data_IF_215195382949
#
_entry.id   IF_215195382949
#
_cell.length_a   1.000
_cell.length_b   1.000
_cell.length_c   1.000
_cell.angle_alpha   90.00
_cell.angle_beta   90.00
_cell.angle_gamma   90.00
#
_symmetry.space_group_name_H-M   'P 1'
#
loop_
_entity.id
_entity.type
_entity.pdbx_description
1 polymer ?
#
# COMPACT_ATOMS: atom_id res chain seq x y z
N UNK A 1 13.45 40.24 15.86
CA UNK A 1 12.29 40.96 16.22
C UNK A 1 11.84 40.36 14.19
N UNK A 2 11.42 39.18 14.54
CA UNK A 2 10.88 38.56 12.76
C UNK A 2 10.54 37.36 13.05
N UNK A 3 9.14 37.43 13.32
CA UNK A 3 8.38 36.07 13.35
C UNK A 3 8.23 34.89 12.35
N UNK A 4 8.23 33.73 12.97
CA UNK A 4 8.33 32.73 11.88
C UNK A 4 6.95 32.43 11.32
N UNK A 5 6.88 31.76 9.91
CA UNK A 5 5.16 31.73 9.34
C UNK A 5 5.23 30.01 9.60
N UNK A 6 5.49 30.05 10.79
CA UNK A 6 4.53 28.37 10.84
C UNK A 6 3.15 28.59 12.51
N UNK A 7 2.22 29.28 11.67
CA UNK A 7 0.89 29.14 12.21
C UNK A 7 -0.34 28.69 11.49
N UNK A 8 -0.13 27.50 11.30
CA UNK A 8 -1.38 26.68 11.56
C UNK A 8 -2.18 26.89 11.92
N UNK A 9 -3.47 26.80 11.65
CA UNK A 9 -4.63 27.44 12.76
C UNK A 9 -5.11 25.95 13.33
N UNK A 10 -4.70 25.71 15.08
CA UNK A 10 -5.71 25.12 15.60
C UNK A 10 -7.08 25.08 15.55
N UNK A 11 -7.80 24.30 14.77
CA UNK A 11 -8.81 24.26 14.83
C UNK A 11 -9.58 23.07 15.93
N UNK A 12 -10.75 23.39 16.81
CA UNK A 12 -11.15 22.82 17.65
C UNK A 12 -11.92 21.65 17.03
N UNK A 13 -12.14 20.13 17.27
CA UNK A 13 -12.76 19.05 16.94
C UNK A 13 -14.55 19.65 16.33
N UNK A 14 -14.62 20.09 15.82
CA UNK A 14 -15.95 20.64 15.18
C UNK A 14 -16.56 19.14 14.68
N UNK A 15 -17.65 19.27 15.49
CA UNK A 15 -19.08 17.98 15.61
C UNK A 15 -18.97 18.28 14.03
N UNK A 16 -18.93 17.43 13.02
CA UNK A 16 -19.51 17.51 11.41
C UNK A 16 -21.09 17.52 11.29
N UNK A 17 -21.74 18.07 11.28
CA UNK A 17 -23.39 17.97 11.51
C UNK A 17 -23.81 17.18 9.94
N UNK A 18 -24.88 15.71 10.36
CA UNK A 18 -25.19 15.03 9.50
C UNK A 18 -25.42 15.35 8.12
N UNK A 19 -25.99 16.36 7.72
CA UNK A 19 -26.24 17.23 6.97
C UNK A 19 -25.30 17.41 5.61
N UNK A 20 -24.06 16.82 5.62
CA UNK A 20 -23.37 17.07 4.52
C UNK A 20 -24.05 15.68 3.21
N UNK A 21 -24.19 16.26 1.97
CA UNK A 21 -24.59 15.24 1.20
C UNK A 21 -23.50 13.80 1.33
N UNK A 22 -24.75 13.25 1.64
CA UNK A 22 -24.44 11.34 1.80
C UNK A 22 -23.59 10.80 0.71
N UNK A 23 -22.37 11.55 0.18
CA UNK A 23 -21.09 11.33 -0.90
C UNK A 23 -20.58 10.01 -0.39
N UNK A 24 -21.02 9.14 0.51
CA UNK A 24 -20.70 8.11 1.24
C UNK A 24 -21.61 6.68 0.68
N UNK A 25 -22.99 7.04 0.32
CA UNK A 25 -23.43 5.96 0.01
C UNK A 25 -23.47 5.86 -1.71
N UNK A 26 -23.47 4.56 -2.41
CA UNK A 26 -23.77 4.51 -4.22
C UNK A 26 -24.99 5.15 -4.68
N UNK A 27 -24.84 5.39 -5.83
CA UNK A 27 -25.99 5.74 -7.08
C UNK A 27 -26.42 4.52 -7.16
N UNK A 28 -27.79 3.95 -7.45
CA UNK A 28 -28.10 3.18 -8.36
C UNK A 28 -28.18 3.42 -9.35
N UNK A 29 -26.91 3.42 -10.65
CA UNK A 29 -27.56 4.07 -12.12
C UNK A 29 -27.45 2.57 -12.81
N UNK A 30 -27.65 2.75 -14.23
CA UNK A 30 -27.56 2.07 -15.23
C UNK A 30 -26.08 1.10 -15.27
N UNK A 31 -24.81 2.19 -15.08
CA UNK A 31 -24.03 1.47 -15.38
C UNK A 31 -23.21 1.81 -13.67
N UNK A 32 -22.72 0.68 -12.93
CA UNK A 32 -22.26 1.24 -11.61
C UNK A 32 -20.84 1.26 -11.40
N UNK A 33 -20.23 0.54 -12.69
CA UNK A 33 -18.91 0.87 -12.53
C UNK A 33 -18.62 2.20 -12.91
N UNK A 34 -19.04 2.92 -13.93
CA UNK A 34 -18.96 4.49 -14.37
C UNK A 34 -19.47 4.98 -13.21
N UNK A 35 -20.94 5.24 -12.99
CA UNK A 35 -22.06 5.85 -12.48
C UNK A 35 -22.36 6.15 -10.80
N UNK A 36 -21.35 4.91 -9.59
CA UNK A 36 -22.02 4.52 -8.96
C UNK A 36 -21.72 5.73 -7.66
N UNK A 37 -20.39 6.75 -7.83
CA UNK A 37 -19.77 7.85 -7.36
C UNK A 37 -19.46 8.65 -8.11
N UNK A 38 -19.63 10.34 -7.88
CA UNK A 38 -19.06 10.95 -8.41
C UNK A 38 -17.96 11.30 -8.71
N UNK A 39 -17.09 10.99 -7.27
CA UNK A 39 -15.61 10.94 -7.64
C UNK A 39 -14.89 9.52 -6.34
N UNK A 40 -13.86 9.06 -6.54
CA UNK A 40 -13.38 8.30 -6.17
C UNK A 40 -12.46 8.79 -4.40
N UNK A 41 -12.70 8.25 -3.59
CA UNK A 41 -12.69 8.75 -1.94
C UNK A 41 -11.69 7.84 -1.44
N UNK A 42 -10.10 8.12 -1.56
CA UNK A 42 -8.76 7.65 -0.98
C UNK A 42 -9.32 7.61 0.38
N UNK A 43 -8.67 6.03 1.02
CA UNK A 43 -8.98 5.52 1.99
C UNK A 43 -7.48 5.70 3.05
N UNK A 44 -7.44 6.81 3.51
CA UNK A 44 -5.90 6.96 4.10
C UNK A 44 -5.82 6.20 5.29
N UNK A 45 -4.32 5.72 5.84
CA UNK A 45 -3.90 5.19 6.43
C UNK A 45 -4.36 5.96 8.49
N UNK A 46 -4.25 7.18 8.05
CA UNK A 46 -4.41 7.99 9.45
C UNK A 46 -5.69 8.35 10.15
N UNK A 47 -6.84 8.18 8.67
CA UNK A 47 -8.35 8.33 9.05
C UNK A 47 -8.58 7.79 10.24
N UNK A 48 -9.47 8.09 11.43
CA UNK A 48 -10.36 7.66 12.02
C UNK A 48 -9.27 7.30 13.44
N UNK A 49 -8.42 8.04 13.22
CA UNK A 49 -6.77 7.97 14.49
C UNK A 49 -6.71 9.16 15.15
N UNK A 50 -6.52 8.68 15.87
CA UNK A 50 -5.95 10.17 17.23
C UNK A 50 -4.30 10.31 17.36
N UNK A 51 -4.10 11.27 16.82
CA UNK A 51 -2.30 12.02 16.95
C UNK A 51 -1.89 11.47 18.57
N UNK A 52 -0.89 10.92 18.37
CA UNK A 52 -0.39 10.75 20.01
C UNK A 52 0.31 11.91 19.75
N UNK A 53 0.51 12.90 21.08
CA UNK A 53 1.68 14.09 21.52
C UNK A 53 2.78 13.74 21.64
N UNK A 54 3.91 14.75 20.75
CA UNK A 54 4.97 13.88 20.51
C UNK A 54 5.79 13.16 22.12
N UNK A 55 5.52 14.48 23.00
CA UNK A 55 5.83 14.14 24.45
C UNK A 55 5.95 12.27 25.06
N UNK A 56 4.50 12.04 24.41
CA UNK A 56 4.06 10.69 24.70
C UNK A 56 4.85 9.51 24.23
N UNK A 57 5.67 9.94 22.77
CA UNK A 57 5.77 8.89 21.56
C UNK A 57 6.42 8.18 22.21
N UNK A 58 7.67 8.62 22.71
CA UNK A 58 9.11 7.80 23.31
C UNK A 58 8.77 6.67 24.80
N UNK A 59 7.87 7.53 25.88
CA UNK A 59 7.29 6.26 26.52
C UNK A 59 6.15 5.20 26.39
N UNK A 60 5.21 5.70 24.97
CA UNK A 60 4.34 4.75 24.41
C UNK A 60 5.23 3.66 23.91
N UNK A 61 6.47 4.15 22.98
CA UNK A 61 7.27 3.38 22.02
C UNK A 61 8.26 2.20 23.05
N UNK A 62 8.90 2.58 24.05
CA UNK A 62 9.28 2.03 24.95
C UNK A 62 8.37 0.61 25.38
N UNK A 63 7.67 1.17 26.11
CA UNK A 63 5.93 0.29 27.03
C UNK A 63 5.78 -0.70 25.29
N UNK A 64 5.48 -0.52 23.98
CA UNK A 64 5.22 -1.57 22.80
C UNK A 64 6.12 -2.55 23.01
N UNK A 65 7.90 -1.74 22.61
CA UNK A 65 8.96 -2.38 22.36
C UNK A 65 9.09 -3.57 23.73
N UNK A 66 8.96 -3.13 25.05
CA UNK A 66 8.92 -4.20 26.35
C UNK A 66 7.40 -5.42 26.05
N UNK A 67 6.67 -4.90 25.19
CA UNK A 67 5.09 -5.82 25.32
C UNK A 67 5.64 -6.67 24.30
N UNK A 68 5.09 -8.44 24.01
CA UNK A 68 5.34 -9.31 23.51
C UNK A 68 4.52 -9.12 22.33
N UNK A 69 4.79 -9.09 20.98
CA UNK A 69 3.55 -8.64 19.65
C UNK A 69 2.84 -9.92 20.18
N UNK A 70 1.21 -9.88 19.95
CA UNK A 70 0.45 -10.53 19.82
C UNK A 70 0.35 -11.70 18.47
N UNK A 71 -0.28 -12.75 19.25
CA UNK A 71 0.43 -13.75 17.80
C UNK A 71 -0.87 -13.61 17.02
N UNK A 72 0.08 -13.31 15.84
CA UNK A 72 -0.70 -13.53 14.45
C UNK A 72 0.16 -12.67 13.40
N UNK A 73 -0.35 -12.43 12.20
CA UNK A 73 0.62 -12.23 11.09
C UNK A 73 1.01 -11.09 11.32
N UNK A 74 2.79 -11.08 11.14
CA UNK A 74 3.92 -10.29 11.31
C UNK A 74 4.35 -9.48 9.91
N UNK A 75 4.60 -8.56 9.75
CA UNK A 75 5.20 -7.59 8.34
C UNK A 75 6.42 -6.91 8.42
N UNK A 76 7.29 -6.97 7.94
CA UNK A 76 8.32 -6.51 7.76
C UNK A 76 8.52 -5.85 6.80
N UNK A 77 8.79 -4.01 6.54
CA UNK A 77 8.53 -3.06 5.53
C UNK A 77 10.10 -2.00 5.47
N UNK A 78 10.54 -2.41 4.71
CA UNK A 78 11.77 -1.38 4.56
C UNK A 78 11.97 -0.33 3.10
N UNK A 79 12.24 0.89 3.77
CA UNK A 79 11.88 1.51 2.61
C UNK A 79 13.41 2.47 2.12
N UNK A 80 13.66 2.40 0.74
CA UNK A 80 14.69 3.10 0.71
C UNK A 80 14.24 4.03 -0.70
N UNK A 81 14.63 5.03 0.05
CA UNK A 81 14.22 6.74 -0.09
C UNK A 81 14.90 7.13 -1.58
N UNK A 82 15.81 6.71 -2.31
CA UNK A 82 16.33 6.85 -3.44
C UNK A 82 15.67 6.45 -4.58
N UNK A 83 16.10 7.44 -5.88
CA UNK A 83 15.39 7.54 -6.82
C UNK A 83 16.66 8.15 -7.96
N UNK A 84 16.83 7.61 -9.20
CA UNK A 84 17.59 7.86 -10.21
C UNK A 84 16.69 9.32 -10.74
N UNK A 85 15.79 9.46 -10.46
CA UNK A 85 14.43 10.45 -11.16
C UNK A 85 13.25 10.23 -10.29
N UNK A 86 12.55 11.38 -10.21
CA UNK A 86 11.54 11.49 -9.90
C UNK A 86 10.53 11.67 -10.81
N UNK A 87 9.52 10.48 -10.84
CA UNK A 87 8.34 10.74 -12.05
C UNK A 87 7.41 11.08 -11.55
N UNK A 88 6.70 11.60 -12.49
CA UNK A 88 5.73 12.44 -12.46
C UNK A 88 4.53 12.41 -11.73
N UNK A 89 4.13 11.00 -11.53
CA UNK A 89 2.68 10.66 -11.09
C UNK A 89 3.46 10.28 -9.58
N UNK A 90 4.48 9.51 -9.33
CA UNK A 90 5.11 9.33 -7.79
C UNK A 90 5.52 10.46 -7.08
N UNK A 91 4.10 9.91 -5.93
CA UNK A 91 4.08 10.48 -3.99
C UNK A 91 5.31 9.74 -3.65
N UNK A 92 6.35 8.92 -3.81
CA UNK A 92 6.91 8.40 -3.00
C UNK A 92 8.78 8.67 -3.05
N UNK A 93 8.54 9.47 -4.31
CA UNK A 93 10.17 10.11 -4.54
C UNK A 93 10.52 10.89 -3.19
N UNK A 94 11.79 11.06 -2.50
CA UNK A 94 12.21 11.55 -1.52
C UNK A 94 13.74 11.93 -1.76
N UNK A 95 14.23 11.39 -2.14
CA UNK A 95 16.00 12.01 -2.39
C UNK A 95 16.44 11.26 -3.45
N UNK A 96 16.92 11.85 -4.27
CA UNK A 96 18.10 11.54 -5.52
C UNK A 96 19.33 10.96 -5.41
N UNK A 97 19.12 9.50 -5.81
CA UNK A 97 20.44 8.61 -5.18
C UNK A 97 21.77 9.36 -5.56
N UNK A 98 22.81 9.03 -4.60
CA UNK A 98 24.20 9.26 -4.93
C UNK A 98 24.90 8.00 -4.49
N UNK A 99 26.11 7.60 -4.85
CA UNK A 99 26.67 6.43 -4.82
C UNK A 99 27.26 5.94 -3.50
N UNK A 100 27.86 7.22 -2.76
CA UNK A 100 27.90 6.97 -1.24
C UNK A 100 27.49 6.74 -0.30
N UNK A 101 25.83 7.51 -0.76
CA UNK A 101 24.62 7.35 0.39
C UNK A 101 24.29 5.43 0.54
N UNK A 102 24.56 4.82 -1.01
CA UNK A 102 24.17 3.44 -0.23
C UNK A 102 24.67 2.74 1.21
N UNK A 103 25.82 2.23 0.72
CA UNK A 103 26.54 2.11 2.03
C UNK A 103 26.57 2.74 3.42
N UNK A 104 26.79 3.64 3.42
CA UNK A 104 26.14 4.59 4.74
C UNK A 104 24.39 3.95 5.25
N UNK A 105 23.55 4.63 4.05
CA UNK A 105 22.22 4.16 4.58
C UNK A 105 22.08 2.79 4.67
N UNK A 106 22.70 1.55 3.97
CA UNK A 106 22.41 0.51 4.43
C UNK A 106 22.93 -0.22 5.95
N UNK A 107 23.99 0.52 5.98
CA UNK A 107 24.57 0.14 7.71
C UNK A 107 23.24 0.50 8.65
N UNK A 108 23.05 1.96 8.50
CA UNK A 108 22.16 2.78 9.23
C UNK A 108 20.99 1.92 9.61
N UNK A 109 20.20 1.11 8.75
CA UNK A 109 19.08 0.50 8.73
C UNK A 109 19.38 -1.34 9.67
N UNK A 110 20.77 -1.83 8.94
CA UNK A 110 21.30 -3.06 9.59
C UNK A 110 21.41 -2.85 11.63
N UNK A 111 21.47 -1.67 11.54
CA UNK A 111 22.37 -1.26 13.40
C UNK A 111 21.02 -0.95 13.61
N UNK A 112 20.02 -0.19 13.14
CA UNK A 112 18.12 -0.46 13.51
C UNK A 112 17.91 -1.66 13.83
N UNK A 113 17.82 -2.57 12.84
CA UNK A 113 17.27 -3.80 12.89
C UNK A 113 17.96 -4.95 14.11
N UNK A 114 19.43 -4.66 13.89
CA UNK A 114 20.21 -5.85 15.15
C UNK A 114 19.73 -5.32 16.76
N UNK A 115 19.63 -3.50 16.72
CA UNK A 115 19.30 -2.91 18.24
C UNK A 115 18.17 -3.64 18.68
N UNK A 116 17.03 -3.59 17.71
CA UNK A 116 15.55 -4.21 17.67
C UNK A 116 15.44 -5.95 18.14
N UNK A 117 16.54 -6.35 16.93
CA UNK A 117 16.41 -7.80 17.11
C UNK A 117 16.48 -8.68 18.44
N UNK A 118 17.34 -7.53 19.18
CA UNK A 118 17.82 -8.08 20.88
C UNK A 118 16.37 -7.49 21.61
N UNK A 119 16.02 -6.98 21.46
CA UNK A 119 14.61 -6.72 21.76
C UNK A 119 13.91 -7.80 22.34
N UNK A 120 13.41 -8.27 23.47
CA UNK A 120 11.65 -9.23 23.17
C UNK A 120 10.86 -8.90 22.31
N UNK A 121 10.60 -8.42 21.62
CA UNK A 121 9.68 -8.01 20.61
C UNK A 121 9.39 -8.81 19.56
N UNK A 122 10.86 -9.66 19.27
CA UNK A 122 10.99 -10.50 18.14
C UNK A 122 10.44 -12.13 18.71
N UNK A 123 10.18 -12.32 19.63
CA UNK A 123 10.37 -13.97 20.36
C UNK A 123 9.16 -14.31 19.85
N UNK A 124 8.29 -13.83 19.45
CA UNK A 124 6.88 -14.28 19.41
C UNK A 124 5.85 -14.77 17.95
N UNK A 125 6.61 -13.03 17.06
CA UNK A 125 6.11 -13.37 15.81
C UNK A 125 6.70 -13.67 14.92
N UNK A 126 6.28 -14.22 13.96
CA UNK A 126 7.06 -14.72 12.79
C UNK A 126 6.40 -13.89 12.40
N UNK A 127 7.32 -13.51 10.84
CA UNK A 127 7.51 -12.40 9.72
C UNK A 127 6.83 -13.24 8.92
N UNK A 128 5.49 -12.96 8.41
CA UNK A 128 5.18 -13.88 6.82
C UNK A 128 5.99 -13.42 5.95
N UNK A 129 6.29 -11.70 5.59
CA UNK A 129 6.63 -11.47 4.28
C UNK A 129 7.51 -10.29 5.00
N UNK A 130 8.49 -9.87 3.79
CA UNK A 130 9.33 -8.31 3.92
C UNK A 130 9.06 -8.15 2.71
N UNK A 131 8.86 -6.88 2.69
CA UNK A 131 8.72 -5.80 1.40
C UNK A 131 9.55 -4.71 1.65
N UNK A 132 11.11 -5.02 0.38
CA UNK A 132 12.04 -3.73 0.49
C UNK A 132 11.18 -2.73 -0.77
N UNK A 133 10.90 -1.75 -0.57
CA UNK A 133 9.89 -0.56 -1.53
C UNK A 133 10.54 0.56 -1.17
N UNK A 134 9.43 2.03 -1.59
CA UNK A 134 9.96 3.00 -1.48
C UNK A 134 10.35 4.06 -3.18
N UNK A 135 11.63 4.45 -3.01
CA UNK A 135 12.10 5.54 -3.83
C UNK A 135 12.05 4.06 -5.20
N UNK A 136 13.39 3.37 -4.78
CA UNK A 136 13.34 2.25 -5.04
C UNK A 136 14.78 1.49 -5.17
N UNK A 137 14.22 0.70 -4.32
CA UNK A 137 15.45 -0.34 -3.43
C UNK A 137 16.56 -1.04 -4.55
N UNK A 138 16.52 -0.99 -6.06
CA UNK A 138 17.64 -1.60 -7.14
C UNK A 138 18.52 -0.22 -7.12
N UNK A 139 18.28 0.58 -6.49
CA UNK A 139 19.28 2.06 -6.76
C UNK A 139 20.42 1.62 -5.91
N UNK A 140 20.00 0.98 -4.26
CA UNK A 140 21.25 0.75 -3.86
C UNK A 140 22.62 -0.29 -4.58
N UNK A 141 23.80 0.06 -4.26
CA UNK A 141 24.62 -0.51 -5.09
C UNK A 141 24.45 -1.93 -4.83
N UNK A 142 24.96 -2.89 -5.08
CA UNK A 142 24.66 -4.68 -5.26
C UNK A 142 25.04 -5.43 -3.96
N UNK A 143 26.36 -5.09 -3.81
CA UNK A 143 27.06 -5.14 -2.45
C UNK A 143 25.85 -5.06 -1.37
N UNK A 144 25.71 -3.28 -1.34
CA UNK A 144 25.01 -3.09 -0.23
C UNK A 144 23.45 -3.48 0.21
N UNK A 145 22.68 -3.64 -1.04
CA UNK A 145 21.23 -4.91 -1.37
C UNK A 145 21.41 -6.23 -0.60
N UNK A 146 22.92 -6.46 -1.13
CA UNK A 146 23.00 -8.07 -0.87
C UNK A 146 23.17 -8.23 0.77
N UNK A 147 24.31 -7.46 1.72
CA UNK A 147 24.07 -7.23 2.88
C UNK A 147 22.97 -6.79 3.62
N UNK A 148 22.16 -6.08 3.02
CA UNK A 148 20.75 -5.97 3.63
C UNK A 148 19.59 -6.78 3.64
N UNK A 149 19.32 -7.72 2.83
CA UNK A 149 18.73 -8.99 2.46
C UNK A 149 19.44 -9.92 3.80
N UNK A 150 20.59 -10.12 3.41
CA UNK A 150 21.29 -11.36 4.43
C UNK A 150 20.78 -10.48 5.78
N UNK A 151 20.74 -9.37 5.94
CA UNK A 151 20.96 -9.14 7.58
C UNK A 151 19.27 -9.02 7.83
N UNK A 152 18.29 -8.88 6.96
CA UNK A 152 16.95 -8.97 7.38
C UNK A 152 16.79 -10.79 7.77
N UNK A 153 17.46 -11.41 6.54
CA UNK A 153 16.87 -12.25 6.77
C UNK A 153 17.76 -13.65 8.20
N UNK A 154 18.64 -13.02 8.70
CA UNK A 154 19.21 -13.52 9.83
C UNK A 154 18.60 -12.97 11.29
N UNK A 155 18.30 -11.65 11.15
CA UNK A 155 17.89 -11.24 12.69
C UNK A 155 16.37 -11.05 12.43
N UNK A 156 15.38 -11.24 11.69
CA UNK A 156 14.22 -11.39 11.62
C UNK A 156 13.17 -12.66 11.93
N UNK A 157 12.63 -13.30 12.22
CA UNK A 157 12.11 -14.48 13.10
C UNK A 157 11.38 -15.05 11.73
N UNK A 158 11.70 -15.13 10.20
CA UNK A 158 10.94 -15.09 9.19
C UNK A 158 10.27 -16.90 9.48
N UNK A 159 8.76 -16.87 8.80
CA UNK A 159 8.25 -17.87 8.57
C UNK A 159 9.08 -18.81 7.36
N UNK A 160 9.33 -20.07 7.54
CA UNK A 160 9.87 -20.98 6.41
C UNK A 160 9.47 -21.12 4.99
N UNK A 161 8.66 -20.54 4.72
CA UNK A 161 8.01 -19.73 3.43
C UNK A 161 7.44 -18.44 3.25
N UNK A 162 7.97 -17.69 3.72
CA UNK A 162 7.82 -16.24 4.27
C UNK A 162 8.09 -15.42 3.01
N UNK A 163 7.24 -14.34 2.30
CA UNK A 163 7.63 -13.89 0.91
C UNK A 163 8.53 -12.64 1.32
N UNK A 164 9.78 -12.91 0.58
CA UNK A 164 10.59 -11.95 0.12
C UNK A 164 10.84 -11.01 -0.97
N UNK A 165 10.15 -9.47 -0.64
CA UNK A 165 10.01 -8.40 -2.09
C UNK A 165 10.90 -7.42 -1.98
N UNK A 166 11.71 -7.79 -3.63
CA UNK A 166 12.27 -6.55 -3.77
C UNK A 166 11.65 -5.74 -4.97
N UNK A 167 11.09 -4.44 -4.72
CA UNK A 167 10.85 -3.85 -5.67
C UNK A 167 12.08 -3.13 -7.00
N UNK A 168 11.45 -3.25 -8.15
CA UNK A 168 12.78 -2.88 -8.77
C UNK A 168 12.51 -1.81 -9.67
N UNK A 169 12.91 -1.20 -10.69
CA UNK A 169 12.87 -0.39 -11.84
C UNK A 169 13.77 -1.26 -12.91
N UNK A 170 13.62 -1.11 -14.49
CA UNK A 170 14.33 -1.55 -15.60
C UNK A 170 15.56 -1.23 -15.39
N UNK A 171 15.96 0.41 -14.59
CA UNK A 171 17.02 1.06 -14.77
C UNK A 171 17.65 0.92 -13.71
N UNK A 172 18.58 0.11 -13.29
CA UNK A 172 19.82 -0.14 -11.95
C UNK A 172 19.46 -1.32 -11.38
N UNK A 173 19.05 -2.09 -12.15
CA UNK A 173 18.40 -3.46 -11.36
C UNK A 173 18.73 -4.06 -13.13
N UNK A 174 19.92 -4.60 -13.08
CA UNK A 174 21.03 -5.20 -14.54
C UNK A 174 20.85 -7.00 -13.79
N UNK A 175 20.72 -7.94 -14.56
CA UNK A 175 21.29 -8.70 -13.93
C UNK A 175 21.87 -9.59 -13.20
N UNK A 176 22.95 -9.04 -13.05
CA UNK A 176 23.84 -9.58 -11.82
C UNK A 176 23.58 -9.16 -10.71
N UNK A 177 22.60 -7.94 -10.67
CA UNK A 177 22.34 -7.59 -9.28
C UNK A 177 20.79 -8.34 -9.09
N UNK A 178 20.02 -8.84 -10.36
CA UNK A 178 18.66 -9.54 -9.88
C UNK A 178 19.48 -11.02 -9.27
N UNK A 179 20.63 -12.01 -9.68
CA UNK A 179 20.74 -13.02 -9.54
C UNK A 179 21.29 -13.36 -8.05
N UNK A 180 22.18 -11.76 -7.80
CA UNK A 180 23.34 -11.42 -6.37
C UNK A 180 21.86 -11.62 -5.18
N UNK A 181 20.53 -10.58 -5.62
CA UNK A 181 19.41 -10.42 -4.65
C UNK A 181 18.60 -12.25 -4.58
N UNK A 182 18.23 -12.91 -6.00
CA UNK A 182 17.93 -14.25 -5.93
C UNK A 182 18.90 -15.25 -4.72
N UNK A 183 19.86 -15.01 -5.08
CA UNK A 183 21.23 -15.70 -3.94
C UNK A 183 20.88 -15.79 -3.00
N UNK A 184 20.90 -13.73 -2.84
CA UNK A 184 20.33 -13.79 -1.08
C UNK A 184 19.00 -14.35 -0.41
N UNK A 185 18.44 -14.64 -1.69
CA UNK A 185 17.02 -15.34 -0.47
C UNK A 185 15.76 -14.38 -0.72
N UNK A 186 16.15 -13.47 -2.41
CA UNK A 186 14.28 -12.91 -2.59
C UNK A 186 13.99 -13.97 -3.80
N UNK A 187 12.49 -13.99 -3.10
CA UNK A 187 11.51 -15.05 -3.83
C UNK A 187 10.59 -14.06 -4.75
N UNK A 188 10.34 -12.68 -4.36
CA UNK A 188 9.37 -11.95 -5.54
C UNK A 188 10.24 -10.70 -5.92
N UNK A 189 9.75 -10.39 -7.59
CA UNK A 189 10.75 -9.14 -7.80
C UNK A 189 9.25 -8.71 -8.54
N UNK A 190 8.68 -7.18 -8.02
CA UNK A 190 8.14 -6.29 -8.23
C UNK A 190 8.68 -5.44 -9.21
N UNK A 191 8.24 -5.40 -10.30
CA UNK A 191 8.67 -4.44 -11.28
C UNK A 191 7.68 -3.58 -11.75
N UNK A 192 8.21 -1.89 -11.81
CA UNK A 192 7.57 -0.81 -12.22
C UNK A 192 7.80 -0.92 -13.39
N UNK A 193 6.77 -0.80 -14.22
CA UNK A 193 7.12 -0.98 -15.74
C UNK A 193 5.85 0.48 -16.37
N UNK A 194 4.71 0.44 -15.64
CA UNK A 194 3.41 1.21 -15.76
C UNK A 194 2.50 2.06 -17.09
N UNK A 195 3.38 1.17 -18.12
CA UNK A 195 3.12 1.24 -19.62
C UNK A 195 4.36 0.46 -20.36
N UNK A 196 3.60 -0.28 -21.53
CA UNK A 196 5.20 -0.44 -22.64
C UNK A 196 4.92 0.59 -23.84
N UNK A 197 4.08 1.37 -23.65
CA UNK A 197 4.21 2.77 -24.64
C UNK A 197 5.06 3.34 -24.12
N UNK A 198 6.18 3.51 -25.10
CA UNK A 198 6.88 4.45 -24.95
C UNK A 198 6.78 5.95 -25.21
N UNK A 199 6.45 6.36 -25.49
CA UNK A 199 5.32 7.93 -25.57
C UNK A 199 4.76 8.12 -24.15
N UNK A 200 3.90 7.25 -23.38
CA UNK A 200 3.24 7.53 -22.24
C UNK A 200 4.00 7.40 -21.30
N UNK A 201 5.02 6.10 -21.34
CA UNK A 201 5.83 5.92 -20.16
C UNK A 201 6.90 7.58 -20.22
N UNK A 202 7.68 7.62 -21.42
CA UNK A 202 9.04 9.12 -21.57
C UNK A 202 7.86 10.30 -21.10
N UNK A 203 6.81 10.59 -21.24
CA UNK A 203 5.99 11.72 -20.80
C UNK A 203 5.91 11.24 -19.30
N UNK A 204 5.77 10.24 -18.62
CA UNK A 204 5.66 10.16 -16.75
C UNK A 204 7.16 10.15 -16.15
N UNK A 205 8.53 10.42 -17.10
CA UNK A 205 9.79 10.63 -16.63
C UNK A 205 10.01 9.31 -16.72
N UNK A 206 9.89 8.21 -17.40
CA UNK A 206 10.45 7.17 -16.98
C UNK A 206 11.13 6.96 -18.88
N UNK A 207 12.54 6.44 -18.26
CA UNK A 207 13.38 6.84 -19.50
C UNK A 207 13.83 5.20 -21.17
N UNK A 208 13.33 4.41 -20.10
CA UNK A 208 13.61 3.37 -21.08
C UNK A 208 12.44 3.55 -21.94
N UNK A 209 12.61 2.38 -23.22
CA UNK A 209 11.48 2.39 -24.41
C UNK A 209 10.53 1.04 -23.84
N UNK A 210 9.24 0.95 -24.59
CA UNK A 210 8.57 0.13 -23.99
C UNK A 210 9.05 -1.67 -24.23
N UNK A 211 10.10 -1.55 -25.14
CA UNK A 211 10.68 -2.72 -26.26
C UNK A 211 11.16 -3.30 -25.24
N UNK A 212 12.39 -2.16 -24.69
CA UNK A 212 13.50 -2.39 -24.21
C UNK A 212 12.84 -3.26 -22.09
N UNK A 213 11.65 -2.43 -21.69
CA UNK A 213 10.68 -3.22 -20.84
C UNK A 213 10.48 -4.65 -20.79
N UNK A 214 9.86 -4.67 -21.91
CA UNK A 214 9.27 -5.98 -22.50
C UNK A 214 10.24 -7.05 -22.75
N UNK A 215 11.64 -6.77 -22.96
CA UNK A 215 12.68 -7.84 -22.95
C UNK A 215 13.21 -8.10 -21.84
N UNK A 216 13.29 -7.28 -20.93
CA UNK A 216 14.03 -7.15 -19.27
C UNK A 216 12.74 -7.80 -18.30
N UNK A 217 11.50 -7.45 -19.03
CA UNK A 217 10.81 -8.86 -18.13
C UNK A 217 11.16 -9.86 -18.32
N UNK A 218 10.98 -10.32 -19.67
CA UNK A 218 10.99 -11.37 -20.25
C UNK A 218 12.46 -12.19 -20.21
N UNK A 219 13.49 -11.71 -20.04
CA UNK A 219 14.73 -12.22 -18.91
C UNK A 219 14.54 -12.58 -17.60
N UNK A 220 13.44 -11.82 -16.89
CA UNK A 220 13.22 -12.06 -15.44
C UNK A 220 12.27 -13.49 -15.16
N UNK A 221 11.28 -13.31 -16.41
CA UNK A 221 10.31 -14.82 -16.56
C UNK A 221 11.14 -15.48 -16.85
N UNK A 222 12.17 -15.58 -18.02
CA UNK A 222 12.56 -17.12 -18.15
C UNK A 222 13.88 -17.49 -17.09
N UNK A 223 14.33 -16.54 -15.76
CA UNK A 223 15.01 -17.10 -14.92
C UNK A 223 14.58 -18.44 -14.06
N UNK A 224 12.87 -18.08 -13.96
CA UNK A 224 12.47 -19.26 -13.56
C UNK A 224 12.55 -19.32 -11.77
N UNK A 225 13.09 -18.35 -11.30
CA UNK A 225 14.02 -18.25 -9.92
C UNK A 225 12.95 -17.67 -8.71
N UNK A 226 12.08 -16.60 -9.22
CA UNK A 226 11.26 -15.90 -8.17
C UNK A 226 9.67 -15.95 -9.01
N UNK A 227 8.79 -15.67 -8.50
CA UNK A 227 7.74 -14.60 -8.81
C UNK A 227 7.74 -13.36 -9.27
N UNK A 228 7.72 -13.42 -10.60
CA UNK A 228 8.01 -12.33 -11.25
C UNK A 228 6.31 -11.17 -11.55
N UNK A 229 6.25 -9.72 -10.58
CA UNK A 229 5.37 -9.00 -10.69
C UNK A 229 5.68 -8.05 -11.68
N UNK A 230 4.70 -7.33 -12.42
CA UNK A 230 4.82 -6.06 -13.28
C UNK A 230 3.70 -5.38 -12.53
N UNK A 231 3.68 -4.04 -12.65
CA UNK A 231 2.93 -2.94 -12.12
C UNK A 231 2.98 -1.55 -13.51
N UNK A 232 1.83 -1.90 -13.59
CA UNK A 232 0.66 -1.46 -14.62
C UNK A 232 0.09 -0.30 -14.17
N UNK A 233 -0.20 1.10 -14.69
CA UNK A 233 -0.89 2.00 -14.54
C UNK A 233 -2.16 2.31 -15.58
N UNK A 234 -2.84 2.60 -14.98
CA UNK A 234 -4.22 2.53 -16.19
C UNK A 234 -4.51 4.56 -15.56
N UNK A 235 -5.21 5.12 -17.06
CA UNK A 235 -5.26 6.42 -16.59
C UNK A 235 -4.20 7.58 -16.84
N UNK A 236 -3.13 7.47 -16.80
CA UNK A 236 -1.89 8.22 -17.12
C UNK A 236 -2.38 9.27 -18.35
N UNK A 237 -1.40 10.32 -18.29
CA UNK A 237 -1.82 11.52 -19.42
C UNK A 237 -1.65 10.85 -20.37
N UNK A 238 -2.61 11.07 -21.42
CA UNK A 238 -1.98 10.72 -22.94
C UNK A 238 -1.88 9.25 -23.34
N UNK A 239 -2.86 8.10 -22.65
CA UNK A 239 -2.92 6.99 -22.15
C UNK A 239 -4.45 6.77 -22.73
N UNK A 240 -4.54 6.60 -24.19
CA UNK A 240 -5.46 5.79 -24.82
C UNK A 240 -6.14 4.49 -24.36
N UNK A 241 -6.87 3.86 -24.82
CA UNK A 241 -8.10 2.83 -23.94
C UNK A 241 -7.73 1.88 -25.26
N UNK A 242 -7.05 2.05 -26.23
CA UNK A 242 -5.81 1.24 -27.42
C UNK A 242 -4.62 0.94 -26.38
N UNK A 243 -3.83 2.31 -26.03
CA UNK A 243 -2.51 1.61 -25.61
C UNK A 243 -2.55 1.36 -24.13
N UNK A 244 -3.79 1.35 -23.55
CA UNK A 244 -4.37 0.26 -22.54
C UNK A 244 -4.28 -1.06 -22.81
N UNK A 245 -5.02 -1.40 -23.83
CA UNK A 245 -5.40 -2.79 -24.10
C UNK A 245 -4.20 -3.78 -24.80
N UNK A 246 -3.26 -2.67 -25.40
CA UNK A 246 -1.82 -3.22 -26.17
C UNK A 246 -0.79 -3.24 -24.66
N UNK A 247 -1.17 -2.53 -23.75
CA UNK A 247 -0.55 -2.78 -22.39
C UNK A 247 -0.72 -3.95 -21.54
N UNK A 248 -1.94 -4.32 -21.63
CA UNK A 248 -2.75 -5.41 -20.96
C UNK A 248 -2.14 -6.52 -21.86
N UNK A 249 -2.29 -6.82 -23.40
CA UNK A 249 -1.95 -8.09 -24.30
C UNK A 249 -0.40 -8.11 -24.13
N UNK A 250 0.51 -6.94 -24.12
CA UNK A 250 1.96 -7.24 -23.94
C UNK A 250 2.34 -8.26 -22.84
N UNK A 251 1.98 -7.61 -21.56
CA UNK A 251 1.46 -8.43 -20.26
C UNK A 251 1.02 -9.91 -20.23
N UNK A 252 0.37 -10.35 -20.98
CA UNK A 252 -0.36 -11.73 -21.06
C UNK A 252 0.95 -12.31 -21.41
N UNK A 253 1.49 -11.74 -23.01
CA UNK A 253 2.40 -12.65 -24.18
C UNK A 253 3.55 -12.28 -23.24
N UNK A 254 4.51 -11.43 -22.26
CA UNK A 254 5.06 -12.24 -21.27
C UNK A 254 4.69 -12.82 -20.02
N UNK A 255 3.78 -13.27 -20.03
CA UNK A 255 3.58 -14.29 -18.78
C UNK A 255 4.34 -13.91 -17.95
N UNK A 256 4.34 -13.08 -17.09
CA UNK A 256 4.63 -12.97 -15.52
C UNK A 256 3.31 -13.46 -14.74
N UNK A 257 4.46 -14.12 -13.55
CA UNK A 257 3.42 -14.80 -12.35
C UNK A 257 2.49 -13.92 -11.26
N UNK A 258 2.74 -12.30 -11.55
CA UNK A 258 1.34 -11.55 -11.37
C UNK A 258 1.70 -10.32 -11.70
N UNK A 259 0.29 -9.53 -12.23
CA UNK A 259 0.54 -7.82 -12.93
C UNK A 259 -0.51 -7.59 -11.60
N UNK A 260 0.17 -6.34 -11.19
CA UNK A 260 -0.98 -4.85 -10.61
C UNK A 260 -1.63 -4.03 -12.00
N UNK A 261 -2.76 -3.68 -11.58
CA UNK A 261 -3.17 -2.74 -12.27
C UNK A 261 -3.61 -1.85 -11.22
N UNK A 262 -2.77 -0.96 -11.11
CA UNK A 262 -2.73 0.47 -10.50
C UNK A 262 -3.96 1.97 -11.09
N UNK A 263 -4.34 2.49 -10.64
CA UNK A 263 -5.44 3.62 -11.00
C UNK A 263 -4.48 4.70 -10.68
N UNK A 264 -4.06 5.57 -11.87
CA UNK A 264 -3.77 7.28 -11.52
C UNK A 264 -4.44 7.18 -10.36
N UNK A 265 -3.77 8.12 -9.23
CA UNK A 265 -4.23 8.61 -8.02
C UNK A 265 -2.92 10.62 -8.26
N UNK A 266 -3.89 11.10 -8.26
CA UNK A 266 -3.74 13.04 -8.63
C UNK A 266 -3.48 13.22 -7.15
N UNK A 267 -2.17 13.28 -6.27
CA UNK A 267 -1.59 14.16 -5.42
C UNK A 267 -1.38 15.40 -5.34
N UNK A 268 -1.83 16.36 -4.52
CA UNK A 268 -2.06 17.97 -4.39
C UNK A 268 -0.17 18.06 -4.41
N UNK A 269 0.60 18.67 -5.28
CA UNK A 269 1.61 19.16 -4.99
C UNK A 269 2.86 18.58 -5.81
N UNK A 270 2.67 17.43 -6.16
CA UNK A 270 3.41 16.07 -7.24
C UNK A 270 3.13 17.34 -8.37
N UNK A 271 4.44 16.92 -9.03
CA UNK A 271 5.06 17.36 -10.50
C UNK A 271 4.12 17.03 -11.28
N UNK A 272 3.35 15.81 -11.34
CA UNK A 272 2.25 15.67 -12.29
C UNK A 272 1.02 16.98 -11.77
N UNK A 273 0.46 17.16 -10.60
CA UNK A 273 -0.30 17.83 -10.51
C UNK A 273 -0.15 19.34 -10.81
N UNK A 274 0.76 19.94 -10.37
CA UNK A 274 1.48 21.29 -10.89
C UNK A 274 1.56 20.82 -12.37
N UNK A 275 2.04 20.05 -13.37
CA UNK A 275 2.29 20.08 -14.94
C UNK A 275 0.38 20.31 -15.02
N UNK A 276 -0.23 19.65 -14.79
CA UNK A 276 -1.52 19.30 -15.36
C UNK A 276 -2.13 20.70 -15.06
N UNK A 277 -2.33 21.61 -13.70
CA UNK A 277 -2.69 22.81 -13.84
C UNK A 277 -2.18 23.86 -14.10
N UNK A 278 -0.83 23.94 -14.80
CA UNK A 278 -0.29 24.24 -15.77
C UNK A 278 -0.18 24.57 -17.01
N UNK A 279 -1.12 23.84 -17.26
CA UNK A 279 -0.73 23.13 -18.46
C UNK A 279 0.14 22.53 -19.55
N UNK A 280 0.91 22.04 -18.80
CA UNK A 280 2.23 21.75 -19.33
C UNK A 280 2.18 20.27 -19.95
N UNK A 281 0.87 19.32 -19.19
CA UNK A 281 0.53 18.39 -19.74
C UNK A 281 -0.54 18.10 -19.67
N UNK A 282 -1.28 17.16 -20.25
CA UNK A 282 -2.75 16.84 -20.72
C UNK A 282 -3.54 16.39 -19.49
N UNK A 283 -4.49 16.61 -19.37
CA UNK A 283 -4.94 16.08 -17.86
C UNK A 283 -5.05 14.08 -18.07
N UNK A 284 -5.25 13.97 -16.95
CA UNK A 284 -5.56 12.36 -16.95
C UNK A 284 -6.44 11.79 -17.63
N UNK A 285 -6.47 10.47 -17.47
CA UNK A 285 -8.40 10.31 -18.46
C UNK A 285 -9.30 10.46 -17.52
N UNK A 286 -10.45 10.83 -17.79
CA UNK A 286 -11.75 10.73 -16.81
C UNK A 286 -11.76 9.63 -15.87
N UNK A 287 -12.68 9.79 -15.10
CA UNK A 287 -13.03 8.95 -14.25
C UNK A 287 -14.12 8.20 -14.87
N UNK A 288 -14.88 8.12 -15.69
CA UNK A 288 -15.17 7.32 -16.46
C UNK A 288 -14.76 6.21 -17.41
N UNK A 289 -13.55 6.99 -17.84
CA UNK A 289 -12.37 6.17 -18.58
C UNK A 289 -11.50 5.62 -18.15
N UNK A 290 -11.18 5.53 -16.90
CA UNK A 290 -10.83 4.89 -15.98
C UNK A 290 -11.04 3.64 -15.25
N UNK A 291 -12.55 3.83 -14.58
CA UNK A 291 -13.70 2.84 -14.86
C UNK A 291 -13.37 1.66 -15.55
N UNK A 292 -13.71 2.41 -17.39
CA UNK A 292 -13.69 1.32 -18.55
C UNK A 292 -12.33 0.44 -18.18
N UNK A 293 -11.25 1.30 -18.08
CA UNK A 293 -9.90 0.71 -18.06
C UNK A 293 -9.90 -0.52 -17.47
N UNK A 294 -10.91 -0.10 -15.93
CA UNK A 294 -10.35 -1.31 -14.93
C UNK A 294 -11.72 -2.26 -15.44
N UNK A 295 -12.51 -2.40 -15.85
CA UNK A 295 -13.00 -3.32 -16.57
C UNK A 295 -12.88 -4.20 -17.49
N UNK A 296 -12.06 -3.38 -18.29
CA UNK A 296 -11.02 -4.00 -19.57
C UNK A 296 -10.17 -5.05 -19.25
N UNK A 297 -9.81 -4.53 -18.05
CA UNK A 297 -8.43 -5.18 -17.20
C UNK A 297 -9.04 -6.41 -16.70
N UNK A 298 -10.03 -6.42 -15.90
CA UNK A 298 -10.64 -7.33 -15.25
C UNK A 298 -11.10 -8.32 -15.93
N UNK A 299 -12.03 -7.89 -17.41
CA UNK A 299 -12.29 -9.21 -18.55
C UNK A 299 -11.31 -9.89 -18.92
N UNK A 300 -10.55 -9.23 -19.55
CA UNK A 300 -9.30 -9.32 -20.31
C UNK A 300 -8.42 -10.54 -19.30
N UNK A 301 -8.17 -10.37 -18.18
CA UNK A 301 -6.84 -11.04 -17.14
C UNK A 301 -7.77 -12.04 -16.58
N UNK A 302 -9.43 -12.36 -16.50
CA UNK A 302 -10.20 -13.14 -15.82
C UNK A 302 -10.32 -14.33 -17.49
N UNK A 303 -10.35 -13.75 -18.72
CA UNK A 303 -10.60 -15.02 -19.93
C UNK A 303 -9.05 -15.38 -20.11
N UNK A 304 -8.21 -14.94 -19.73
CA UNK A 304 -7.31 -15.78 -19.88
C UNK A 304 -6.85 -16.77 -18.46
N UNK A 305 -7.87 -17.02 -18.03
CA UNK A 305 -7.66 -17.74 -16.35
C UNK A 305 -6.91 -17.06 -15.15
N UNK A 306 -6.62 -15.67 -15.24
CA UNK A 306 -5.75 -15.10 -13.87
C UNK A 306 -6.44 -14.64 -13.11
N UNK A 307 -6.42 -15.15 -11.76
CA UNK A 307 -7.00 -14.92 -10.87
C UNK A 307 -7.22 -13.88 -10.25
N UNK A 308 -8.28 -12.62 -9.58
CA UNK A 308 -7.93 -11.28 -8.87
C UNK A 308 -7.75 -11.55 -7.13
N UNK A 309 -6.66 -11.96 -6.89
CA UNK A 309 -6.10 -12.10 -5.65
C UNK A 309 -6.28 -10.78 -4.95
N UNK A 310 -6.46 -9.35 -5.07
CA UNK A 310 -6.67 -8.27 -4.70
C UNK A 310 -7.44 -7.26 -5.63
N UNK A 311 -8.06 -6.00 -5.06
CA UNK A 311 -8.67 -5.16 -6.08
C UNK A 311 -8.29 -4.65 -7.21
N UNK A 312 -6.35 -4.59 -7.04
CA UNK A 312 -5.64 -4.10 -7.73
C UNK A 312 -4.55 -5.47 -8.21
N UNK A 313 -4.51 -6.40 -8.10
CA UNK A 313 -3.56 -7.53 -8.06
C UNK A 313 -4.32 -8.78 -8.79
N UNK A 314 -3.36 -9.27 -9.60
CA UNK A 314 -4.23 -10.54 -10.60
C UNK A 314 -2.42 -11.24 -10.68
N UNK A 315 -3.36 -12.83 -10.08
CA UNK A 315 -2.42 -13.81 -9.94
C UNK A 315 -2.37 -14.83 -11.27
N UNK A 316 -1.24 -14.74 -12.18
CA UNK A 316 -1.38 -16.23 -13.21
C UNK A 316 -1.22 -17.41 -12.79
N UNK A 317 0.08 -17.26 -11.76
CA UNK A 317 0.30 -18.39 -11.29
C UNK A 317 0.13 -19.08 -9.65
N UNK A 318 -0.62 -20.29 -9.05
CA UNK A 318 0.48 -20.30 -7.60
C UNK A 318 1.05 -19.32 -6.91
N UNK A 319 2.16 -19.40 -7.65
CA UNK A 319 3.70 -18.59 -7.25
C UNK A 319 3.16 -17.28 -6.51
N UNK A 320 2.94 -16.56 -7.17
CA UNK A 320 2.09 -14.95 -6.83
C UNK A 320 1.19 -15.31 -5.66
N UNK A 321 1.21 -14.88 -4.45
CA UNK A 321 0.42 -14.68 -3.21
C UNK A 321 0.43 -13.16 -3.08
N UNK A 322 1.26 -12.35 -3.09
CA UNK A 322 0.85 -11.21 -2.39
C UNK A 322 0.78 -10.77 -1.04
N UNK A 323 1.56 -11.65 -0.22
CA UNK A 323 1.72 -11.93 0.80
C UNK A 323 1.51 -10.37 1.83
N UNK A 324 2.31 -10.06 1.55
CA UNK A 324 2.36 -8.46 2.10
C UNK A 324 1.59 -7.22 2.04
N UNK A 325 1.35 -6.85 0.55
CA UNK A 325 0.19 -5.92 0.27
C UNK A 325 -1.02 -6.69 0.68
N UNK A 326 -1.90 -8.11 1.17
CA UNK A 326 -2.83 -8.25 1.43
C UNK A 326 -2.61 -8.08 2.92
N UNK A 327 -2.08 -8.58 3.31
CA UNK A 327 -2.07 -8.46 4.70
C UNK A 327 -1.68 -6.91 5.61
N UNK A 328 -1.34 -6.28 4.95
CA UNK A 328 -0.90 -5.17 5.57
C UNK A 328 -2.18 -3.87 5.04
N UNK A 329 -3.59 -4.92 4.62
CA UNK A 329 -5.03 -3.91 4.62
C UNK A 329 -5.31 -4.91 6.10
N UNK A 330 -4.88 -6.18 6.31
CA UNK A 330 -5.77 -6.64 7.74
C UNK A 330 -5.26 -6.26 8.97
N UNK A 331 -4.74 -4.92 8.82
CA UNK A 331 -4.19 -4.61 10.39
C UNK A 331 -2.90 -5.38 11.05
N UNK A 332 -2.28 -6.29 9.83
CA UNK A 332 -1.05 -6.78 10.61
C UNK A 332 0.15 -6.06 11.37
N UNK A 333 0.69 -6.85 11.84
CA UNK A 333 1.63 -5.58 12.91
C UNK A 333 2.86 -5.82 11.86
N UNK A 334 3.93 -4.43 11.82
CA UNK A 334 4.66 -4.28 11.01
C UNK A 334 5.62 -3.76 11.37
N UNK A 335 6.94 -3.90 10.90
CA UNK A 335 7.72 -3.53 11.70
C UNK A 335 8.31 -2.79 10.27
N UNK A 336 9.12 -1.95 10.96
CA UNK A 336 9.27 -0.75 10.11
C UNK A 336 10.97 -0.03 10.03
N UNK A 337 11.35 -0.12 8.90
CA UNK A 337 12.86 0.39 9.06
C UNK A 337 13.21 1.09 7.90
N UNK A 338 14.31 2.38 7.64
CA UNK A 338 14.66 3.40 6.90
C UNK A 338 14.20 4.35 6.84
N UNK A 339 14.31 5.53 6.68
CA UNK A 339 13.92 7.24 6.65
C UNK A 339 12.70 7.13 5.76
N UNK A 340 11.31 7.34 6.38
CA UNK A 340 9.95 7.56 5.83
C UNK A 340 9.11 6.31 5.94
N UNK A 341 9.83 5.10 6.28
CA UNK A 341 8.93 3.87 6.68
C UNK A 341 8.00 4.28 7.48
N UNK A 342 6.83 3.46 7.16
CA UNK A 342 5.51 3.18 8.42
C UNK A 342 5.10 1.96 8.95
N UNK A 343 4.99 1.47 9.96
CA UNK A 343 4.88 0.54 10.57
C UNK A 343 3.39 0.40 11.31
N UNK A 344 3.26 -0.89 12.02
CA UNK A 344 1.99 -0.81 13.16
C UNK A 344 2.41 -1.90 14.18
N UNK A 345 1.80 -1.36 15.74
CA UNK A 345 1.86 -2.24 16.30
C UNK A 345 0.65 -2.17 17.74
N UNK A 346 0.31 -3.02 17.48
CA UNK A 346 -0.97 -2.90 18.52
C UNK A 346 -2.13 -2.31 17.81
N UNK A 347 -3.06 -1.24 18.53
CA UNK A 347 -3.67 -0.20 18.13
C UNK A 347 -2.76 1.51 17.72
N UNK A 348 -1.44 0.91 17.52
CA UNK A 348 -0.67 1.83 17.21
C UNK A 348 0.06 1.77 15.75
N UNK A 349 -0.38 2.68 14.99
CA UNK A 349 0.86 2.88 13.55
C UNK A 349 1.33 4.59 14.26
N UNK A 350 2.58 3.98 13.58
CA UNK A 350 3.81 5.21 13.46
C UNK A 350 4.73 5.43 12.25
N UNK A 351 5.20 6.53 12.15
CA UNK A 351 6.12 6.63 10.95
C UNK A 351 7.39 7.07 11.14
N UNK A 352 8.63 7.15 10.48
CA UNK A 352 10.04 7.11 10.43
C UNK A 352 10.31 8.19 9.55
N UNK A 353 11.66 9.04 10.42
CA UNK A 353 11.83 10.25 10.21
C UNK A 353 12.02 9.87 8.30
N UNK A 354 11.43 10.99 7.84
CA UNK A 354 11.34 11.28 6.35
C UNK A 354 12.39 11.74 5.53
N UNK A 355 13.30 12.71 6.40
CA UNK A 355 14.18 13.52 6.03
C UNK A 355 15.47 12.60 6.70
N UNK A 356 16.60 12.58 5.47
CA UNK A 356 17.77 11.45 5.35
C UNK A 356 18.37 11.69 6.53
N UNK A 357 19.27 12.83 6.94
CA UNK A 357 19.78 13.02 7.49
C UNK A 357 19.66 13.38 9.49
N UNK A 358 18.31 13.39 9.37
CA UNK A 358 17.71 13.62 10.62
C UNK A 358 17.66 11.80 10.95
N UNK A 359 17.30 11.09 10.27
CA UNK A 359 17.05 9.85 10.20
C UNK A 359 18.41 9.25 10.83
N UNK A 360 19.29 9.25 9.55
CA UNK A 360 20.98 8.51 10.14
C UNK A 360 20.95 9.07 11.35
N UNK A 361 21.30 10.62 12.22
CA UNK A 361 21.85 10.91 13.19
C UNK A 361 20.94 10.24 14.10
N UNK A 362 19.65 9.83 14.72
CA UNK A 362 18.87 9.51 15.22
C UNK A 362 19.09 7.79 15.57
N UNK A 363 19.73 7.00 14.34
CA UNK A 363 20.05 6.19 13.93
C UNK A 363 21.65 5.90 15.32
N UNK A 364 21.99 6.47 14.61
CA UNK A 364 23.78 7.08 15.21
C UNK A 364 24.30 7.02 16.73
N UNK A 365 22.67 7.60 17.13
CA UNK A 365 22.15 7.87 18.16
C UNK A 365 21.78 7.04 19.17
N UNK A 366 21.69 5.74 18.39
CA UNK A 366 21.13 4.44 19.54
C UNK A 366 19.55 4.64 19.66
N UNK A 367 19.21 5.70 18.81
CA UNK A 367 17.56 5.84 18.89
C UNK A 367 16.53 5.32 17.61
N UNK A 368 15.07 4.98 18.23
CA UNK A 368 14.53 4.66 17.19
C UNK A 368 14.19 5.80 16.32
N UNK A 369 14.39 6.27 14.54
CA UNK A 369 13.64 7.58 14.69
C UNK A 369 12.49 8.17 14.18
N UNK A 370 11.45 7.41 15.31
CA UNK A 370 10.00 8.15 14.75
C UNK A 370 9.84 9.84 14.77
N UNK A 371 8.86 9.82 13.88
CA UNK A 371 8.43 11.13 13.16
C UNK A 371 7.17 11.35 13.71
N UNK A 372 6.60 10.57 14.00
CA UNK A 372 4.81 10.41 14.72
C UNK A 372 3.83 9.41 15.04
N UNK A 373 2.98 9.10 15.47
CA UNK A 373 2.27 7.88 16.05
C UNK A 373 1.08 8.34 15.96
N UNK A 374 0.12 7.43 15.77
CA UNK A 374 -1.31 7.39 15.71
C UNK A 374 -1.65 6.26 16.52
N UNK A 375 -2.81 6.48 17.25
CA UNK A 375 -3.59 5.52 17.98
C UNK A 375 -5.03 5.03 17.35
N UNK A 376 -5.25 4.12 17.12
CA UNK A 376 -6.85 3.97 16.79
C UNK A 376 -7.85 3.61 17.68
N UNK A 377 -8.64 3.91 17.67
CA UNK A 377 -10.07 3.71 18.41
C UNK A 377 -9.95 2.46 18.87
N UNK A 378 -11.79 2.07 19.57
CA UNK A 378 -11.91 0.77 19.85
C UNK A 378 -12.23 0.03 18.85
N UNK A 379 -12.71 0.45 17.81
CA UNK A 379 -13.40 -0.12 16.50
C UNK A 379 -12.62 -0.45 15.28
N UNK A 380 -10.97 -0.15 15.79
CA UNK A 380 -10.45 -0.53 14.66
C UNK A 380 -10.12 -1.89 14.48
N UNK A 381 -10.06 -2.60 15.19
CA UNK A 381 -10.18 -4.31 14.91
C UNK A 381 -11.07 -4.40 13.67
N UNK A 382 -12.35 -4.23 13.76
CA UNK A 382 -13.57 -4.09 13.02
C UNK A 382 -12.70 -3.57 11.54
N UNK A 383 -12.79 -2.01 11.39
CA UNK A 383 -12.22 -1.72 10.39
C UNK A 383 -10.95 -2.29 9.74
N UNK A 384 -10.00 -2.95 10.30
CA UNK A 384 -8.86 -3.90 9.93
C UNK A 384 -9.66 -5.28 9.01
N UNK A 385 -10.83 -5.88 9.69
CA UNK A 385 -11.11 -7.14 9.03
C UNK A 385 -11.96 -6.61 8.08
N UNK A 386 -12.72 -5.40 8.18
CA UNK A 386 -13.41 -5.53 6.60
C UNK A 386 -13.11 -4.49 5.65
N UNK A 387 -11.65 -3.81 5.95
CA UNK A 387 -10.53 -3.34 4.72
C UNK A 387 -9.80 -4.83 4.70
N UNK A 388 -9.56 -5.60 5.08
CA UNK A 388 -9.41 -6.93 4.00
C UNK A 388 -9.96 -7.55 3.59
N UNK A 389 -10.58 -7.74 4.13
CA UNK A 389 -12.13 -8.66 3.09
C UNK A 389 -12.38 -7.42 2.36
N UNK A 390 -12.96 -6.73 1.68
CA UNK A 390 -12.92 -5.56 0.95
C UNK A 390 -11.72 -5.66 0.22
N UNK A 391 -10.49 -5.89 0.60
CA UNK A 391 -9.52 -5.93 -0.50
C UNK A 391 -9.40 -7.20 -1.48
N UNK A 392 -9.50 -8.03 -0.76
CA UNK A 392 -10.03 -9.97 -1.49
C UNK A 392 -10.94 -9.70 -2.17
N UNK A 393 -12.08 -8.69 -2.20
CA UNK A 393 -13.19 -8.56 -2.89
C UNK A 393 -14.53 -9.32 -2.36
N UNK A 394 -13.81 -9.61 -0.91
CA UNK A 394 -15.45 -11.12 -0.19
C UNK A 394 -14.89 -10.07 1.48
N UNK A 395 -16.55 -10.27 1.50
CA UNK A 395 -17.15 -9.90 2.92
C UNK A 395 -17.44 -10.89 3.49
N UNK A 396 -17.39 -11.71 4.93
CA UNK A 396 -17.82 -12.30 5.63
C UNK A 396 -18.67 -11.75 7.14
N UNK A 397 -20.05 -11.74 6.60
CA UNK A 397 -20.48 -11.26 7.73
C UNK A 397 -20.73 -12.13 9.35
N UNK A 398 -20.30 -12.99 8.74
CA UNK A 398 -20.31 -14.36 10.22
C UNK A 398 -19.24 -14.27 11.30
N UNK A 399 -18.21 -13.59 10.69
CA UNK A 399 -16.84 -13.92 11.28
C UNK A 399 -16.91 -12.19 12.47
N UNK A 400 -17.62 -11.28 11.99
CA UNK A 400 -17.47 -9.96 12.48
C UNK A 400 -17.75 -10.01 14.17
N UNK A 401 -18.79 -11.02 14.45
CA UNK A 401 -18.99 -10.67 16.16
C UNK A 401 -18.10 -10.92 16.83
N UNK A 402 -16.91 -11.86 16.04
CA UNK A 402 -15.94 -12.94 16.62
C UNK A 402 -14.67 -11.78 16.77
N UNK A 403 -14.57 -10.95 16.18
CA UNK A 403 -13.61 -9.93 16.22
C UNK A 403 -13.35 -8.88 17.07
N UNK A 404 -14.62 -8.62 17.93
CA UNK A 404 -14.37 -7.88 19.19
C UNK A 404 -15.57 -7.63 20.04
N UNK A 405 -15.64 -7.43 21.47
CA UNK A 405 -16.64 -6.97 21.93
C UNK A 405 -17.17 -5.84 21.40
N UNK A 406 -18.77 -5.96 21.96
CA UNK A 406 -19.36 -5.26 20.99
C UNK A 406 -19.80 -5.51 19.55
N UNK A 407 -19.40 -5.95 18.71
CA UNK A 407 -19.12 -6.03 17.30
C UNK A 407 -20.55 -7.10 16.98
N UNK A 408 -21.38 -7.82 17.24
CA UNK A 408 -22.72 -7.91 16.87
C UNK A 408 -23.52 -7.20 17.04
N UNK A 409 -23.63 -5.68 17.69
CA UNK A 409 -24.24 -4.44 17.74
C UNK A 409 -24.01 -3.67 16.59
N UNK A 410 -23.27 -3.92 16.13
CA UNK A 410 -23.06 -3.17 14.34
C UNK A 410 -23.43 -3.82 13.55
N UNK A 411 -23.85 -5.34 13.52
CA UNK A 411 -24.19 -6.48 12.31
C UNK A 411 -25.36 -5.61 11.58
N UNK A 412 -26.59 -5.30 11.93
CA UNK A 412 -27.69 -4.78 11.66
C UNK A 412 -27.47 -3.43 11.08
N UNK A 413 -26.68 -2.53 11.08
CA UNK A 413 -26.44 -1.66 10.37
C UNK A 413 -25.81 -1.48 9.20
N UNK A 414 -24.54 -2.66 9.35
CA UNK A 414 -23.52 -3.15 8.15
C UNK A 414 -24.16 -4.17 7.36
N UNK A 415 -25.45 -4.62 7.47
CA UNK A 415 -26.54 -5.87 6.44
C UNK A 415 -27.34 -4.87 5.95
N UNK A 416 -27.67 -3.28 6.22
CA UNK A 416 -28.37 -2.62 5.84
C UNK A 416 -27.15 -1.60 4.52
N UNK A 417 -26.25 -1.64 5.05
CA UNK A 417 -25.42 -0.84 3.99
C UNK A 417 -24.41 -1.74 2.87
N UNK A 418 -24.26 -3.09 2.97
CA UNK A 418 -24.30 -4.29 2.25
C UNK A 418 -25.76 -4.15 1.17
N UNK A 419 -27.16 -4.37 1.62
CA UNK A 419 -28.26 -3.97 0.75
C UNK A 419 -28.49 -2.68 -0.10
N UNK A 420 -27.71 -2.02 0.34
CA UNK A 420 -27.63 -0.68 -0.68
C UNK A 420 -26.39 -0.44 -1.64
N UNK A 421 -25.05 -1.27 -1.09
CA UNK A 421 -24.21 -1.97 -2.03
C UNK A 421 -24.77 -3.29 -3.24
N UNK A 422 -25.58 -3.62 -2.90
CA UNK A 422 -26.32 -4.39 -3.68
C UNK A 422 -27.43 -3.95 -4.37
N UNK A 423 -28.06 -3.09 -4.20
CA UNK A 423 -29.05 -2.95 -4.94
C UNK A 423 -28.28 -1.43 -5.76
N UNK A 424 -26.99 -1.48 -5.48
CA UNK A 424 -26.19 -0.60 -6.62
C UNK A 424 -25.55 -1.39 -7.43
N UNK A 425 -25.82 -2.16 -6.92
CA UNK A 425 -24.62 -3.73 -8.46
C UNK A 425 -23.32 -3.45 -8.07
N UNK A 426 -23.05 -2.98 -7.05
CA UNK A 426 -22.00 -3.13 -6.22
C UNK A 426 -21.00 -3.99 -5.47
N UNK A 427 -22.12 -5.24 -5.01
CA UNK A 427 -21.92 -6.55 -4.44
C UNK A 427 -23.13 -7.72 -4.95
N UNK A 428 -22.82 -8.55 -4.67
CA UNK A 428 -23.58 -9.85 -4.63
C UNK A 428 -23.88 -10.06 -3.10
N UNK A 429 -24.62 -10.44 -2.55
CA UNK A 429 -25.02 -11.16 -1.39
C UNK A 429 -26.05 -12.94 -1.25
N UNK A 430 -24.82 -13.55 -0.71
CA UNK A 430 -25.93 -15.13 -0.81
C UNK A 430 -25.80 -15.14 1.10
N UNK A 431 -26.77 -14.69 1.79
CA UNK A 431 -26.76 -14.94 3.00
C UNK A 431 -25.85 -13.90 3.97
N UNK A 432 -25.12 -14.53 4.51
CA UNK A 432 -24.23 -13.28 5.21
C UNK A 432 -22.53 -13.38 4.59
N UNK A 433 -22.49 -14.18 3.14
CA UNK A 433 -21.41 -14.15 2.45
C UNK A 433 -21.93 -12.95 1.31
N UNK A 434 -21.19 -12.05 1.02
CA UNK A 434 -20.82 -10.45 0.14
C UNK A 434 -19.50 -11.11 -1.06
N UNK A 435 -19.58 -10.82 -1.91
CA UNK A 435 -18.93 -11.12 -2.96
C UNK A 435 -19.27 -9.71 -4.03
N UNK A 436 -17.61 -8.66 -4.07
CA UNK A 436 -17.70 -7.39 -4.87
C UNK A 436 -17.79 -7.66 -6.41
N UNK A 437 -18.64 -6.87 -6.95
CA UNK A 437 -19.16 -7.06 -8.47
C UNK A 437 -17.71 -6.40 -8.79
N UNK A 438 -17.01 -6.27 -10.27
CA UNK A 438 -16.41 -5.77 -10.98
C UNK A 438 -16.10 -4.53 -10.54
N UNK A 439 -17.37 -4.00 -10.63
CA UNK A 439 -17.78 -2.32 -10.20
C UNK A 439 -17.60 -1.83 -8.74
N UNK A 440 -17.73 -3.18 -7.59
CA UNK A 440 -17.58 -3.10 -6.44
C UNK A 440 -15.86 -3.36 -6.28
N UNK A 441 -15.13 -3.72 -6.92
CA UNK A 441 -13.95 -3.49 -6.56
C UNK A 441 -13.49 -2.47 -7.32
N UNK A 442 -13.68 -1.73 -8.22
CA UNK A 442 -12.97 -0.36 -8.36
C UNK A 442 -13.63 0.68 -7.54
N UNK A 443 -14.56 0.38 -7.19
CA UNK A 443 -15.29 1.61 -5.84
C UNK A 443 -14.88 1.01 -4.37
N UNK A 444 -13.97 -0.12 -4.50
CA UNK A 444 -13.60 -0.64 -2.90
C UNK A 444 -13.33 0.50 -1.84
N UNK A 445 -12.70 1.47 -2.34
CA UNK A 445 -12.27 2.85 -1.51
C UNK A 445 -13.11 3.50 -1.02
N UNK A 446 -14.34 3.53 -1.72
CA UNK A 446 -15.42 4.45 -1.56
C UNK A 446 -16.33 3.34 -0.41
N UNK A 447 -16.78 2.23 -0.87
CA UNK A 447 -17.34 1.33 -0.04
C UNK A 447 -16.48 1.10 1.36
N UNK A 448 -14.98 1.47 1.35
CA UNK A 448 -14.34 0.90 2.96
C UNK A 448 -14.60 3.03 3.84
N UNK A 449 -14.45 3.55 2.85
CA UNK A 449 -15.29 4.99 3.71
C UNK A 449 -16.54 5.24 3.58
N UNK A 450 -17.28 4.72 3.24
CA UNK A 450 -18.81 4.91 3.79
C UNK A 450 -19.34 3.40 4.74
N UNK A 451 -18.04 2.73 4.73
CA UNK A 451 -18.33 1.50 5.60
C UNK A 451 -17.63 2.07 7.08
N UNK A 452 -17.14 2.81 7.16
CA UNK A 452 -15.97 3.95 8.05
C UNK A 452 -17.13 4.79 8.77
N UNK A 453 -17.97 6.01 7.90
CA UNK A 453 -18.90 6.78 8.54
C UNK A 453 -20.28 6.14 8.79
N UNK A 454 -20.08 4.89 8.30
CA UNK A 454 -21.66 4.40 8.95
C UNK A 454 -20.87 3.82 10.68
N UNK A 455 -19.87 3.46 10.56
CA UNK A 455 -19.73 2.88 11.76
C UNK A 455 -19.70 4.07 12.76
N UNK A 456 -18.65 5.11 12.42
CA UNK A 456 -18.89 6.27 13.63
C UNK A 456 -19.99 7.00 13.75
N UNK A 457 -21.51 6.67 12.81
CA UNK A 457 -22.80 7.24 13.29
C UNK A 457 -23.46 6.15 14.01
N UNK A 458 -23.17 4.76 14.30
CA UNK A 458 -23.53 3.57 15.34
C UNK A 458 -23.58 4.14 16.24
N UNK A 459 -24.35 4.18 17.36
CA UNK A 459 -24.00 4.32 18.51
C UNK A 459 -23.46 3.22 19.44
N UNK A 460 -22.38 2.97 19.07
CA UNK A 460 -21.41 1.68 19.68
C UNK A 460 -20.31 2.00 20.94
N UNK A 461 -20.24 1.53 22.24
CA UNK A 461 -19.31 2.04 23.23
C UNK A 461 -19.32 3.13 23.82
N UNK A 462 -20.01 3.68 23.77
CA UNK A 462 -19.62 4.68 24.88
C UNK A 462 -19.35 4.02 25.97
N UNK A 463 -18.04 3.59 26.31
CA UNK A 463 -17.28 2.90 27.65
C UNK A 463 -16.36 4.08 27.73
N UNK A 464 -16.67 5.48 28.45
CA UNK A 464 -16.05 6.30 28.99
C UNK A 464 -16.02 5.59 30.48
N UNK A 465 -15.56 4.43 30.57
CA UNK A 465 -15.07 3.97 31.93
C UNK A 465 -13.98 4.29 32.20
N UNK A 466 -14.31 5.31 33.07
CA UNK A 466 -13.38 6.01 34.37
C UNK A 466 -12.89 4.97 35.03
N UNK A 467 -11.56 4.85 34.81
CA UNK A 467 -11.00 4.27 36.16
C UNK A 467 -10.61 5.17 36.66
N UNK A 468 -10.29 4.87 38.02
CA UNK A 468 -9.86 5.79 39.66
C UNK A 468 -8.72 6.34 39.48
#
# INVERSE_FOLDING_TARGET
>A
MGQSAWDAPRRSPRRIPLSEPDHALPRVAVNPLRRAFDKRTPVMPWRDKRPVPEADVPAIWQRLVETPMAVGPCLAYVHVPFCANHCLFCGFYRNRYQRDDSARYVQAIIDELRREADASQWQEGIVEAVYLGGGTPSALETPDLVRLITALRQELPLAPDAEFTVEGRILHFDDEKVDACLDAGVNRLSIGVQSFDTRVRQQQGRRATGEAAARYIESLVARDRAAVVIDLMYGLPGQSQRVWQQDLETSLALAPDGLDVYCLSMFPGTPLHKAVGNGRVVPPASLECRAEMYGMASERLAAAGWQQISNSHWAATPRERNVYNRLIKTGAATLAFGSGAGGKRGSYSYTLDGDLETYLSAVDQGRKPLAGMLQGDTLQPLRDVVCGDLEVGALDLQRLPAVMPGAAEVLPGLRQLVDVWQRAGLAERHGDSVTLTTAGRFWSANLIAGFNQRLASLPVLSGDGESP
#
